data_IF_660602047250
#
_entry.id   IF_660602047250
#
_cell.length_a   1.000
_cell.length_b   1.000
_cell.length_c   1.000
_cell.angle_alpha   90.00
_cell.angle_beta   90.00
_cell.angle_gamma   90.00
#
_symmetry.space_group_name_H-M   'P 1'
#
loop_
_entity.id
_entity.type
_entity.pdbx_description
1 polymer ?
#
# COMPACT_ATOMS: atom_id res chain seq x y z
N UNK A 1 -2.43 -5.49 10.14
CA UNK A 1 -2.61 -4.94 8.62
C UNK A 1 -1.54 -4.79 7.82
N UNK A 2 -0.06 -4.19 8.36
CA UNK A 2 0.18 -3.67 7.48
C UNK A 2 1.52 -4.83 6.86
N UNK A 3 1.66 -6.00 7.87
CA UNK A 3 2.16 -7.40 6.90
C UNK A 3 1.33 -7.41 5.95
N UNK A 4 -0.24 -7.87 6.38
CA UNK A 4 -1.09 -8.54 5.29
C UNK A 4 -1.06 -7.45 4.09
N UNK A 5 -0.84 -6.25 3.98
CA UNK A 5 -1.01 -5.24 2.79
C UNK A 5 0.44 -5.27 2.20
N UNK A 6 1.33 -5.31 2.71
CA UNK A 6 2.77 -5.35 2.29
C UNK A 6 2.59 -6.86 1.63
N UNK A 7 1.86 -8.07 2.33
CA UNK A 7 1.90 -9.22 1.58
C UNK A 7 1.09 -9.62 0.26
N UNK A 8 0.19 -7.99 -0.10
CA UNK A 8 -0.63 -8.21 -0.89
C UNK A 8 0.41 -6.74 -2.11
N UNK A 9 0.99 -6.61 -1.95
CA UNK A 9 1.19 -5.25 -2.85
C UNK A 9 2.59 -5.48 -3.11
N UNK A 10 2.62 -6.20 -4.26
CA UNK A 10 3.79 -6.77 -5.23
C UNK A 10 4.98 -5.36 -5.89
N UNK A 11 6.45 -5.63 -6.29
CA UNK A 11 6.62 -5.04 -7.21
C UNK A 11 5.95 -4.20 -8.16
N UNK A 12 5.31 -4.88 -9.05
CA UNK A 12 4.30 -5.00 -9.85
C UNK A 12 3.09 -4.10 -9.91
N UNK A 13 2.63 -3.11 -10.17
CA UNK A 13 1.50 -2.00 -9.71
C UNK A 13 0.17 -2.71 -10.11
N UNK A 14 -0.50 -2.74 -8.64
CA UNK A 14 -1.98 -3.02 -8.92
C UNK A 14 -2.96 -2.09 -8.13
N UNK A 15 -4.00 -2.18 -8.92
CA UNK A 15 -4.79 -1.09 -8.13
C UNK A 15 -5.77 -1.62 -7.02
N UNK A 16 -5.49 -0.14 -6.03
CA UNK A 16 -5.83 -0.21 -4.81
C UNK A 16 -6.94 -0.76 -4.39
N UNK A 17 -8.05 -0.35 -5.45
CA UNK A 17 -9.32 -1.55 -5.00
C UNK A 17 -8.91 -2.94 -5.35
N UNK A 18 -8.21 -3.61 -5.77
CA UNK A 18 -8.15 -4.88 -5.53
C UNK A 18 -7.08 -5.54 -4.45
N UNK A 19 -6.26 -4.76 -3.75
CA UNK A 19 -5.48 -4.84 -2.87
C UNK A 19 -6.42 -4.73 -1.52
N UNK A 20 -7.38 -3.62 -1.63
CA UNK A 20 -8.35 -3.76 -0.42
C UNK A 20 -9.09 -4.82 -0.40
N UNK A 21 -9.76 -5.24 -1.55
CA UNK A 21 -10.48 -6.33 -1.97
C UNK A 21 -9.89 -7.56 -0.69
N UNK A 22 -9.09 -7.77 -1.66
CA UNK A 22 -7.82 -8.93 -1.47
C UNK A 22 -7.51 -9.11 0.20
N UNK A 23 -6.85 -7.83 0.43
CA UNK A 23 -7.13 -8.01 2.25
C UNK A 23 -7.77 -7.77 3.08
N UNK A 24 -9.07 -7.43 2.74
CA UNK A 24 -9.97 -7.29 3.68
C UNK A 24 -10.98 -8.92 3.34
N UNK A 25 -10.37 -9.30 2.62
CA UNK A 25 -10.87 -10.62 2.40
C UNK A 25 -10.09 -11.85 3.51
N UNK A 26 -9.05 -11.07 3.58
CA UNK A 26 -8.38 -12.04 4.64
C UNK A 26 -7.98 -11.79 5.98
N UNK A 27 -8.90 -10.28 6.34
CA UNK A 27 -8.55 -10.01 7.67
C UNK A 27 -9.56 -10.44 8.53
N UNK A 28 -9.81 -11.20 9.23
CA UNK A 28 -10.45 -11.67 10.37
C UNK A 28 -11.62 -10.26 11.06
N UNK A 29 -10.90 -9.28 10.80
CA UNK A 29 -11.09 -7.61 11.62
C UNK A 29 -11.91 -7.18 9.82
N UNK A 30 -13.09 -6.69 9.97
CA UNK A 30 -13.15 -6.09 8.52
C UNK A 30 -13.30 -4.50 9.10
N UNK A 31 -12.10 -4.05 9.15
CA UNK A 31 -11.09 -2.67 8.89
C UNK A 31 -12.52 -2.26 7.78
N UNK A 32 -12.33 -0.38 7.86
CA UNK A 32 -12.68 0.03 6.78
C UNK A 32 -12.35 -0.08 5.68
N UNK A 33 -12.15 -0.15 4.82
CA UNK A 33 -11.89 0.58 3.09
C UNK A 33 -11.53 1.94 3.41
N UNK A 34 -11.48 2.74 3.83
CA UNK A 34 -11.23 4.51 4.55
C UNK A 34 -10.06 3.80 5.07
N UNK A 35 -10.09 3.10 6.32
CA UNK A 35 -8.29 2.93 7.07
C UNK A 35 -7.48 2.38 6.62
N UNK A 36 -7.63 1.43 5.09
CA UNK A 36 -6.77 0.73 4.87
C UNK A 36 -5.82 1.81 3.61
N UNK A 37 -6.91 2.76 2.83
CA UNK A 37 -6.11 3.62 2.09
C UNK A 37 -5.67 4.53 3.16
N UNK A 38 -6.07 5.10 4.35
CA UNK A 38 -5.05 6.01 4.83
C UNK A 38 -3.64 5.30 4.75
N UNK A 39 -3.91 3.70 5.55
CA UNK A 39 -2.66 2.96 5.79
C UNK A 39 -1.83 3.31 4.94
N UNK A 40 -2.42 2.97 3.75
CA UNK A 40 -1.44 2.46 2.63
C UNK A 40 -1.01 4.02 1.82
N UNK A 41 -1.72 5.34 2.34
CA UNK A 41 -1.00 6.45 2.26
C UNK A 41 -0.06 6.80 3.16
N UNK A 42 -0.11 6.38 4.45
CA UNK A 42 1.30 6.53 5.77
C UNK A 42 2.39 5.34 4.99
N UNK A 43 2.39 4.45 4.25
CA UNK A 43 3.00 3.85 3.72
C UNK A 43 3.72 4.18 2.80
N UNK A 44 3.25 4.81 2.17
CA UNK A 44 3.43 5.70 0.83
C UNK A 44 4.61 7.14 1.23
N UNK A 45 4.04 7.20 2.20
CA UNK A 45 5.07 9.01 3.10
C UNK A 45 6.04 8.21 3.14
N UNK A 46 5.96 7.30 4.28
CA UNK A 46 7.21 6.49 4.55
C UNK A 46 7.98 6.34 3.60
N UNK A 47 7.83 6.03 1.95
CA UNK A 47 8.42 6.05 1.33
C UNK A 47 8.68 4.19 1.04
N UNK A 48 7.86 3.58 1.67
CA UNK A 48 7.81 2.11 1.75
C UNK A 48 6.98 1.41 0.23
N UNK A 49 6.46 2.79 -0.40
CA UNK A 49 4.76 2.09 -1.45
C UNK A 49 4.86 3.19 -2.21
N UNK A 50 5.06 3.40 -3.16
CA UNK A 50 4.47 3.81 -4.83
C UNK A 50 3.01 4.33 -5.18
N UNK A 51 2.52 4.77 -5.12
CA UNK A 51 0.54 5.24 -5.68
C UNK A 51 1.22 6.08 -7.23
N UNK A 52 0.46 5.68 -8.13
CA UNK A 52 0.88 6.15 -9.60
C UNK A 52 -1.01 5.84 -9.75
N UNK A 53 -1.57 7.63 -9.78
CA UNK A 53 -2.57 7.69 -10.04
C UNK A 53 -3.00 8.87 -9.36
N UNK A 54 -4.74 9.68 -9.87
CA UNK A 54 -5.17 10.96 -9.28
C UNK A 54 -6.02 10.28 -8.33
N UNK A 55 -5.91 10.40 -6.95
CA UNK A 55 -6.19 10.55 -5.86
C UNK A 55 -7.82 11.68 -5.68
N UNK A 56 -7.35 12.62 -6.45
CA UNK A 56 -8.93 13.71 -6.57
C UNK A 56 -9.76 13.16 -7.48
N UNK A 57 -9.49 12.23 -8.53
CA UNK A 57 -10.35 11.73 -9.21
C UNK A 57 -11.21 10.20 -8.56
N UNK A 58 -10.13 9.14 -8.46
CA UNK A 58 -10.66 8.44 -8.00
C UNK A 58 -9.71 7.21 -7.31
N UNK A 59 -9.69 7.12 -6.20
CA UNK A 59 -8.82 6.29 -5.42
C UNK A 59 -8.68 4.89 -5.59
N UNK A 60 -9.98 4.13 -6.23
CA UNK A 60 -10.08 3.38 -6.41
C UNK A 60 -9.44 2.52 -8.04
N UNK A 61 -9.44 3.67 -8.57
CA UNK A 61 -8.49 2.96 -9.51
C UNK A 61 -6.82 3.64 -9.70
N UNK A 62 -6.33 3.99 -8.39
CA UNK A 62 -4.88 4.30 -8.22
C UNK A 62 -4.60 2.81 -8.20
N UNK A 63 -2.80 2.71 -9.12
CA UNK A 63 -1.98 1.59 -8.41
C UNK A 63 -1.38 1.66 -7.71
N UNK A 64 -0.79 1.09 -6.55
CA UNK A 64 0.16 1.06 -5.95
C UNK A 64 1.04 0.09 -6.26
N UNK A 65 2.21 0.37 -5.99
CA UNK A 65 3.44 -0.97 -6.41
C UNK A 65 4.75 -0.56 -5.07
N UNK A 66 5.13 -1.27 -4.76
CA UNK A 66 6.56 -1.29 -3.68
C UNK A 66 7.71 -0.40 -4.33
N UNK A 67 7.91 0.73 -3.64
CA UNK A 67 8.40 1.53 -3.36
C UNK A 67 10.11 1.29 -3.56
N UNK A 68 10.53 1.63 -4.65
CA UNK A 68 12.19 1.17 -4.98
C UNK A 68 12.17 -0.89 -5.31
N UNK A 69 11.78 -1.04 -6.50
CA UNK A 69 12.01 -2.53 -6.60
C UNK A 69 13.18 -3.21 -6.69
N UNK A 70 13.50 -3.82 -5.32
CA UNK A 70 14.60 -5.18 -4.44
C UNK A 70 13.75 -5.04 -3.44
N UNK A 71 13.51 -6.66 -3.56
CA UNK A 71 13.49 -7.61 -2.72
C UNK A 71 14.43 -6.88 -1.43
N UNK A 72 13.73 -6.73 -0.11
CA UNK A 72 14.63 -6.85 0.98
C UNK A 72 15.27 -6.24 1.46
N UNK A 73 15.41 -5.25 2.22
CA UNK A 73 16.38 -4.63 3.18
C UNK A 73 16.55 -2.84 2.80
N UNK A 74 16.14 -2.22 3.86
CA UNK A 74 16.93 -0.85 3.72
C UNK A 74 16.74 0.17 4.79
N UNK A 75 17.94 -0.16 5.91
CA UNK A 75 17.80 0.59 6.61
C UNK A 75 18.07 1.89 6.59
N UNK A 76 17.15 2.61 7.68
CA UNK A 76 16.87 3.87 7.09
C UNK A 76 17.96 4.56 7.70
N UNK A 77 18.90 5.01 7.52
CA UNK A 77 20.03 6.19 8.21
C UNK A 77 19.35 7.63 8.54
N UNK A 78 19.06 7.60 9.75
CA UNK A 78 18.59 8.96 10.22
C UNK A 78 20.24 9.71 9.88
N UNK A 79 19.76 11.14 9.53
CA UNK A 79 21.13 12.01 9.63
C UNK A 79 20.35 13.40 10.66
N UNK A 80 21.19 13.45 11.37
CA UNK A 80 20.76 14.25 12.38
C UNK A 80 20.52 15.83 12.39
#
# INVERSE_FOLDING_TARGET
FDKDILAHINAEPQKLSKILTNTLSKMKVKTGDVFLVWRIREMIQEGKLEALGDWNKSWKDINVKMYGGKSQDTSIEIAE
#
